data_IF_263641656153
#
_entry.id   IF_263641656153
#
_cell.length_a   1.000
_cell.length_b   1.000
_cell.length_c   1.000
_cell.angle_alpha   90.00
_cell.angle_beta   90.00
_cell.angle_gamma   90.00
#
_symmetry.space_group_name_H-M   'P 1'
#
loop_
_entity.id
_entity.type
_entity.pdbx_description
1 polymer ?
#
# COMPACT_ATOMS: atom_id res chain seq x y z
N UNK A 1 -19.71 -14.18 -17.10
CA UNK A 1 -19.07 -12.56 -17.26
C UNK A 1 -17.89 -12.97 -16.55
N UNK A 2 -16.26 -12.74 -17.43
CA UNK A 2 -15.42 -12.40 -16.99
C UNK A 2 -15.01 -11.05 -16.13
N UNK A 3 -15.50 -10.95 -15.22
CA UNK A 3 -15.19 -9.67 -14.18
C UNK A 3 -13.88 -9.06 -14.57
N UNK A 4 -13.77 -8.31 -14.97
CA UNK A 4 -11.76 -7.61 -15.10
C UNK A 4 -11.45 -7.55 -13.82
N UNK A 5 -11.02 -8.49 -12.91
CA UNK A 5 -10.15 -8.22 -11.26
C UNK A 5 -9.51 -6.90 -11.18
N UNK A 6 -8.92 -6.94 -12.82
CA UNK A 6 -7.74 -5.48 -12.36
C UNK A 6 -8.50 -4.29 -12.18
N UNK A 7 -9.21 -3.84 -13.13
CA UNK A 7 -10.34 -2.58 -13.26
C UNK A 7 -11.16 -3.02 -12.38
N UNK A 8 -11.61 -4.04 -11.61
CA UNK A 8 -12.62 -3.97 -10.10
C UNK A 8 -11.48 -3.42 -9.12
N UNK A 9 -10.24 -3.66 -9.03
CA UNK A 9 -9.04 -3.79 -7.90
C UNK A 9 -8.99 -2.02 -8.20
N UNK A 10 -9.01 -1.14 -9.98
CA UNK A 10 -8.51 -0.10 -10.03
C UNK A 10 -10.16 0.59 -9.45
N UNK A 11 -11.08 0.35 -9.77
CA UNK A 11 -12.28 0.72 -8.97
C UNK A 11 -12.81 1.44 -7.72
N UNK A 12 -12.28 0.31 -7.15
CA UNK A 12 -12.37 -0.03 -5.59
C UNK A 12 -11.72 0.67 -4.96
N UNK A 13 -9.92 1.44 -5.48
CA UNK A 13 -9.05 2.15 -4.76
C UNK A 13 -9.59 3.48 -5.46
N UNK A 14 -9.98 3.67 -6.38
CA UNK A 14 -10.38 5.42 -6.81
C UNK A 14 -11.37 5.58 -6.31
N UNK A 15 -12.45 4.90 -5.70
CA UNK A 15 -13.68 5.55 -4.88
C UNK A 15 -13.37 5.89 -3.88
N UNK A 16 -12.45 4.63 -2.97
CA UNK A 16 -11.70 4.86 -1.68
C UNK A 16 -10.79 6.17 -1.24
N UNK A 17 -10.02 6.57 -2.31
CA UNK A 17 -9.54 7.85 -2.40
C UNK A 17 -10.18 9.15 -2.64
N UNK A 18 -10.83 9.35 -3.63
CA UNK A 18 -11.78 10.03 -3.57
C UNK A 18 -12.64 10.39 -2.82
N UNK A 19 -13.16 9.52 -2.05
CA UNK A 19 -14.08 9.40 -1.10
C UNK A 19 -13.29 9.60 0.54
N UNK A 20 -12.42 10.05 0.28
CA UNK A 20 -11.49 9.59 1.58
C UNK A 20 -11.53 11.26 2.62
N UNK A 21 -11.97 10.14 3.66
CA UNK A 21 -12.39 11.97 5.22
C UNK A 21 -11.07 12.61 5.13
N UNK A 22 -10.03 12.24 4.72
CA UNK A 22 -8.83 12.94 5.17
C UNK A 22 -8.11 13.45 4.07
N UNK A 23 -9.19 13.54 2.72
CA UNK A 23 -8.55 13.85 1.66
C UNK A 23 -8.44 15.58 1.81
N UNK A 24 -9.03 16.14 2.17
CA UNK A 24 -8.84 17.88 2.63
C UNK A 24 -7.62 17.77 3.68
N UNK A 25 -7.21 17.34 4.21
CA UNK A 25 -5.80 17.33 4.72
C UNK A 25 -4.67 16.80 4.16
N UNK A 26 -4.65 15.81 3.42
CA UNK A 26 -3.75 15.47 2.29
C UNK A 26 -4.48 15.67 0.91
N UNK A 27 -3.78 16.85 0.58
CA UNK A 27 -4.43 16.78 -1.51
C UNK A 27 -4.13 15.32 -2.43
N UNK A 28 -3.25 15.08 -2.05
CA UNK A 28 -2.56 14.01 -2.67
C UNK A 28 -3.22 13.42 -2.75
N UNK A 29 -4.52 12.66 -1.66
CA UNK A 29 -5.37 11.49 -1.48
C UNK A 29 -6.52 11.90 -3.10
N UNK A 30 -6.76 12.86 -3.11
CA UNK A 30 -7.81 13.90 -3.95
C UNK A 30 -7.14 13.17 -5.36
N UNK A 31 -5.79 13.37 -5.71
CA UNK A 31 -5.08 13.63 -7.59
C UNK A 31 -4.91 12.01 -7.57
N UNK A 32 -4.69 10.81 -6.43
CA UNK A 32 -4.52 9.10 -6.67
C UNK A 32 -5.54 9.14 -6.87
N UNK A 33 -6.93 9.38 -6.41
CA UNK A 33 -8.33 9.07 -6.83
C UNK A 33 -8.83 9.58 -8.15
N UNK A 34 -8.30 10.84 -8.05
CA UNK A 34 -8.90 11.33 -9.78
C UNK A 34 -8.10 10.92 -10.85
N UNK A 35 -7.22 10.13 -10.73
CA UNK A 35 -6.13 10.03 -11.40
C UNK A 35 -6.54 8.53 -12.06
N UNK A 36 -6.92 7.58 -10.73
CA UNK A 36 -7.33 6.20 -10.72
C UNK A 36 -8.70 6.19 -11.64
N UNK A 37 -9.41 7.32 -11.44
CA UNK A 37 -10.77 7.64 -11.73
C UNK A 37 -10.72 8.05 -13.49
N UNK A 38 -10.04 8.69 -13.67
CA UNK A 38 -9.90 8.69 -14.93
C UNK A 38 -9.06 7.60 -16.18
N UNK A 39 -8.40 7.04 -15.36
CA UNK A 39 -8.10 5.72 -15.89
C UNK A 39 -8.89 4.67 -16.39
N UNK A 40 -9.91 4.36 -15.76
CA UNK A 40 -11.24 3.71 -16.32
C UNK A 40 -11.62 3.86 -16.95
N UNK A 41 -11.99 5.48 -17.56
CA UNK A 41 -12.37 5.97 -19.17
C UNK A 41 -11.50 5.82 -19.77
N UNK A 42 -10.54 5.88 -19.70
CA UNK A 42 -9.55 6.44 -20.99
C UNK A 42 -8.07 5.84 -21.18
N UNK A 43 -7.72 4.85 -20.11
CA UNK A 43 -6.93 3.93 -19.79
C UNK A 43 -6.76 2.40 -19.84
N UNK A 44 -6.28 1.73 -20.98
CA UNK A 44 -6.29 0.34 -21.15
C UNK A 44 -5.10 -0.10 -19.94
N UNK A 45 -5.92 -1.05 -18.67
CA UNK A 45 -5.40 -1.51 -17.32
C UNK A 45 -3.59 -2.03 -17.75
N UNK A 46 -2.83 -1.97 -17.38
CA UNK A 46 -1.22 -2.57 -18.11
C UNK A 46 -1.76 -4.16 -17.37
N UNK A 47 -1.72 -4.90 -18.16
CA UNK A 47 -1.45 -6.26 -17.75
C UNK A 47 0.38 -6.96 -18.07
N UNK A 48 0.76 -6.41 -16.75
CA UNK A 48 1.43 -7.39 -16.44
C UNK A 48 1.76 -8.94 -16.05
N UNK A 49 2.63 -9.36 -16.63
CA UNK A 49 2.91 -11.03 -16.16
C UNK A 49 2.74 -11.24 -14.27
N UNK A 50 1.64 -11.79 -14.20
CA UNK A 50 1.37 -12.32 -12.59
C UNK A 50 2.98 -12.89 -12.32
N UNK A 51 3.32 -12.10 -10.37
CA UNK A 51 4.00 -12.81 -9.90
C UNK A 51 3.40 -13.13 -8.40
N UNK A 52 3.31 -13.72 -8.38
CA UNK A 52 2.87 -14.13 -6.65
C UNK A 52 3.94 -14.42 -5.21
N UNK A 53 3.80 -13.36 -4.70
CA UNK A 53 4.90 -13.84 -3.04
C UNK A 53 4.17 -14.48 -2.54
N UNK A 54 4.88 -15.00 -1.54
CA UNK A 54 4.48 -15.77 -0.54
C UNK A 54 3.24 -15.42 0.68
N UNK A 55 3.64 -13.77 0.61
CA UNK A 55 2.65 -12.53 1.34
C UNK A 55 1.21 -12.62 0.45
N UNK A 56 0.81 -12.77 -0.56
CA UNK A 56 -0.05 -12.91 -1.03
C UNK A 56 -1.64 -13.50 -0.33
N UNK A 57 -0.76 -14.92 0.21
CA UNK A 57 -1.52 -16.18 0.88
C UNK A 57 -2.21 -15.49 2.35
N UNK A 58 -1.63 -14.30 2.68
CA UNK A 58 -2.52 -13.57 3.99
C UNK A 58 -3.41 -12.93 3.94
N UNK A 59 -3.74 -13.05 2.69
CA UNK A 59 -5.64 -12.24 2.31
C UNK A 59 -6.17 -13.73 2.64
N UNK A 60 -6.12 -14.52 2.87
CA UNK A 60 -7.18 -15.66 3.26
C UNK A 60 -7.63 -15.30 4.34
N UNK A 61 -6.49 -14.82 5.44
CA UNK A 61 -7.06 -14.53 6.86
C UNK A 61 -7.85 -13.27 6.82
N UNK A 62 -7.63 -11.96 5.94
CA UNK A 62 -8.45 -10.82 5.80
C UNK A 62 -10.02 -11.10 5.59
N UNK A 63 -10.49 -10.63 7.03
CA UNK A 63 -11.89 -10.17 6.75
C UNK A 63 -11.90 -9.34 5.89
N UNK A 64 -12.90 -9.06 5.12
CA UNK A 64 -13.54 -8.01 4.05
C UNK A 64 -14.43 -7.05 4.35
N UNK A 65 -15.03 -7.17 5.96
CA UNK A 65 -15.88 -6.46 6.34
C UNK A 65 -15.70 -5.73 6.91
N UNK A 66 -16.17 -4.45 6.65
CA UNK A 66 -15.47 -2.96 7.86
C UNK A 66 -16.39 -1.98 7.67
N UNK A 67 -16.34 -1.75 8.38
CA UNK A 67 -17.65 -0.18 8.45
C UNK A 67 -17.05 1.11 8.71
N UNK A 68 -15.91 1.25 7.99
CA UNK A 68 -15.26 2.28 7.23
C UNK A 68 -15.24 2.11 5.91
N UNK A 69 -15.95 3.49 5.27
CA UNK A 69 -16.64 3.81 4.15
C UNK A 69 -15.13 3.65 3.26
N UNK A 70 -15.58 2.57 2.22
CA UNK A 70 -14.60 2.34 1.11
C UNK A 70 -13.39 0.85 1.59
N UNK A 71 -13.22 0.72 2.64
CA UNK A 71 -12.54 -0.15 2.76
C UNK A 71 -12.79 -1.68 2.26
N UNK A 72 -14.25 -1.68 2.54
CA UNK A 72 -14.38 -3.22 2.24
C UNK A 72 -14.60 -3.66 1.09
N UNK A 73 -14.64 -2.92 -0.05
CA UNK A 73 -14.64 -3.14 -1.45
C UNK A 73 -13.23 -3.11 -2.36
N UNK A 74 -12.48 -2.50 -1.59
CA UNK A 74 -10.92 -2.48 -1.65
C UNK A 74 -10.78 -3.98 -1.21
N UNK A 75 -10.53 -4.13 -0.19
CA UNK A 75 -10.09 -5.60 0.52
C UNK A 75 -10.97 -6.83 -0.22
N UNK A 76 -12.01 -6.93 -0.80
CA UNK A 76 -12.75 -7.81 -1.43
C UNK A 76 -11.65 -7.90 -2.64
N UNK A 77 -11.70 -6.36 -3.34
CA UNK A 77 -11.33 -6.97 -4.86
C UNK A 77 -9.65 -7.20 -4.74
N UNK A 78 -9.02 -6.88 -3.74
CA UNK A 78 -7.37 -7.02 -3.67
C UNK A 78 -7.30 -8.70 -3.52
N UNK A 79 -7.95 -9.29 -2.65
CA UNK A 79 -8.04 -10.36 -2.22
C UNK A 79 -8.53 -11.48 -3.38
N UNK A 80 -9.64 -10.91 -4.56
CA UNK A 80 -9.87 -11.78 -5.28
C UNK A 80 -9.02 -11.63 -6.68
N UNK A 81 -8.40 -10.28 -6.98
CA UNK A 81 -7.10 -10.29 -7.79
C UNK A 81 -5.67 -10.59 -7.44
N UNK A 82 -5.79 -11.09 -6.49
CA UNK A 82 -3.74 -11.12 -5.90
C UNK A 82 -3.35 -11.89 -6.54
N UNK A 83 -4.01 -13.44 -7.34
CA UNK A 83 -2.99 -14.49 -7.79
C UNK A 83 -2.93 -13.88 -9.04
N UNK A 84 -3.56 -13.00 -9.88
CA UNK A 84 -3.67 -12.44 -11.19
C UNK A 84 -2.09 -11.04 -11.14
N UNK A 85 -2.01 -10.06 -10.00
CA UNK A 85 -1.47 -9.79 -9.69
C UNK A 85 0.00 -9.41 -9.71
N UNK A 86 0.69 -8.26 -10.08
CA UNK A 86 2.17 -8.24 -10.09
C UNK A 86 2.82 -7.88 -8.94
N UNK A 87 3.21 -8.85 -7.85
CA UNK A 87 3.57 -8.89 -6.54
C UNK A 87 5.04 -8.26 -6.73
N UNK A 88 5.39 -7.45 -5.42
CA UNK A 88 6.81 -6.49 -5.42
C UNK A 88 7.21 -6.62 -3.89
N UNK A 89 8.45 -6.70 -4.01
CA UNK A 89 9.47 -6.07 -2.95
C UNK A 89 10.32 -5.00 -2.86
N UNK A 90 10.51 -4.27 -2.04
CA UNK A 90 12.00 -3.48 -2.15
C UNK A 90 13.35 -4.30 -2.88
N UNK A 91 13.84 -4.65 -3.41
CA UNK A 91 14.63 -5.08 -4.23
C UNK A 91 16.06 -5.47 -3.11
N UNK A 92 16.27 -4.07 -2.24
CA UNK A 92 17.34 -3.91 -1.34
C UNK A 92 17.04 -4.72 -0.10
N UNK A 93 15.84 -5.25 -0.16
CA UNK A 93 15.43 -5.88 1.62
C UNK A 93 15.76 -7.17 1.32
N UNK A 94 15.61 -8.19 0.09
CA UNK A 94 16.49 -9.36 0.11
C UNK A 94 17.63 -9.88 0.89
N UNK A 95 18.68 -8.98 0.47
CA UNK A 95 20.38 -8.40 1.41
C UNK A 95 20.33 -8.55 2.71
N UNK A 96 19.22 -7.93 3.04
CA UNK A 96 19.30 -7.26 4.80
C UNK A 96 18.28 -7.58 5.33
N UNK A 97 16.79 -7.85 5.19
CA UNK A 97 15.79 -8.55 5.89
C UNK A 97 15.88 -10.28 6.05
N UNK A 98 15.33 -10.73 7.08
CA UNK A 98 15.32 -11.70 7.50
C UNK A 98 14.10 -12.55 6.47
N UNK A 99 14.61 -13.89 5.94
CA UNK A 99 13.53 -14.63 4.58
C UNK A 99 12.36 -15.00 5.88
N UNK A 100 11.94 -15.07 7.11
CA UNK A 100 10.51 -14.51 7.61
C UNK A 100 9.69 -13.26 7.15
N UNK A 101 10.43 -11.91 7.07
CA UNK A 101 10.08 -11.33 6.73
C UNK A 101 9.78 -11.25 5.60
N UNK A 102 10.59 -11.05 4.68
CA UNK A 102 10.15 -11.72 3.04
C UNK A 102 8.94 -12.33 2.65
N UNK A 103 9.08 -13.67 3.72
CA UNK A 103 7.87 -14.58 3.23
C UNK A 103 6.35 -14.05 4.05
N UNK A 104 6.79 -12.89 4.75
CA UNK A 104 5.12 -12.38 5.29
C UNK A 104 5.37 -10.63 4.73
N UNK A 105 6.12 -10.45 3.72
CA UNK A 105 5.54 -8.97 3.34
C UNK A 105 5.69 -9.04 1.87
N UNK A 106 4.64 -7.91 1.04
CA UNK A 106 4.82 -7.94 -0.47
C UNK A 106 3.54 -6.75 -0.48
N UNK A 107 4.02 -6.64 -1.62
CA UNK A 107 2.86 -5.23 -2.26
C UNK A 107 2.43 -5.18 -3.40
N UNK A 108 1.79 -4.74 -4.39
CA UNK A 108 1.49 -4.28 -5.53
C UNK A 108 1.22 -2.78 -5.70
N UNK A 109 2.08 -2.44 -6.86
CA UNK A 109 1.21 -0.75 -7.31
C UNK A 109 -0.31 -1.39 -8.62
N UNK A 110 -1.21 -0.67 -7.91
CA UNK A 110 -1.96 -0.05 -8.71
C UNK A 110 -2.04 1.04 -9.50
N UNK A 111 -1.34 2.28 -8.83
CA UNK A 111 -1.23 3.18 -10.07
C UNK A 111 0.79 4.14 -9.89
N UNK A 112 1.16 3.98 -10.77
CA UNK A 112 2.74 4.63 -10.56
C UNK A 112 3.34 3.90 -11.59
N UNK A 113 4.91 4.32 -11.65
CA UNK A 113 5.63 3.39 -12.61
C UNK A 113 5.76 1.79 -12.41
N UNK A 114 5.14 1.68 -13.97
CA UNK A 114 4.99 -0.32 -13.57
C UNK A 114 3.72 -0.90 -13.25
N UNK A 115 2.66 0.27 -12.83
CA UNK A 115 1.44 0.02 -12.09
C UNK A 115 0.58 -0.60 -13.06
N UNK A 116 -0.68 -0.61 -12.22
CA UNK A 116 -1.81 -1.13 -13.25
C UNK A 116 -2.51 0.26 -14.41
N UNK A 117 -1.91 1.00 -13.32
CA UNK A 117 -2.00 2.50 -14.56
C UNK A 117 -0.50 2.96 -14.06
N UNK A 118 -0.71 3.35 -15.23
CA UNK A 118 1.02 3.69 -15.04
C UNK A 118 0.92 5.28 -14.99
N UNK A 119 1.85 5.82 -14.31
CA UNK A 119 2.22 6.99 -13.60
C UNK A 119 3.20 7.63 -13.10
N UNK A 120 3.76 8.62 -13.80
CA UNK A 120 5.09 9.38 -13.32
C UNK A 120 5.11 10.00 -11.96
N UNK A 121 3.97 10.84 -11.56
CA UNK A 121 3.68 11.85 -10.74
C UNK A 121 3.06 11.23 -9.58
N UNK A 122 2.35 10.44 -9.24
CA UNK A 122 2.14 9.53 -8.13
C UNK A 122 2.40 7.99 -8.17
N UNK A 123 2.42 7.55 -7.18
CA UNK A 123 2.33 6.34 -7.04
C UNK A 123 1.74 5.62 -6.12
N UNK A 124 0.96 4.51 -5.83
CA UNK A 124 -0.25 4.32 -5.20
C UNK A 124 -0.11 2.85 -5.49
N UNK A 125 -0.78 2.10 -4.11
CA UNK A 125 -1.00 0.58 -4.06
C UNK A 125 -1.41 -0.08 -2.33
N UNK A 126 -1.11 -1.04 -2.56
CA UNK A 126 -1.75 -1.99 -1.31
C UNK A 126 -0.51 -2.83 -0.65
N UNK A 127 -0.51 -2.98 0.25
CA UNK A 127 0.74 -3.81 0.97
C UNK A 127 0.21 -4.59 1.62
N UNK A 128 0.86 -6.08 1.92
CA UNK A 128 0.26 -6.55 3.68
C UNK A 128 1.55 -7.53 4.20
N UNK A 129 1.59 -6.92 5.58
CA UNK A 129 2.32 -7.58 6.41
C UNK A 129 2.35 -8.79 7.56
N UNK A 130 2.72 -9.69 7.99
CA UNK A 130 2.34 -10.77 8.42
C UNK A 130 2.17 -10.18 9.88
N UNK A 131 1.35 -11.33 10.30
CA UNK A 131 1.50 -10.74 12.70
C UNK A 131 2.51 -10.78 13.26
N UNK A 132 2.92 -9.84 13.35
CA UNK A 132 4.09 -9.53 14.65
C UNK A 132 5.32 -8.68 13.95
N UNK A 133 5.42 -8.49 12.82
CA UNK A 133 6.46 -8.19 11.66
C UNK A 133 6.40 -6.36 12.53
N UNK A 134 8.47 -6.37 12.22
CA UNK A 134 8.61 -5.38 12.24
C UNK A 134 9.27 -4.17 10.82
N UNK A 135 8.79 -3.57 10.28
CA UNK A 135 9.08 -3.02 9.27
C UNK A 135 10.20 -2.06 9.45
N UNK A 136 11.56 -2.49 8.96
CA UNK A 136 12.44 -1.68 9.90
C UNK A 136 12.74 0.15 9.38
N UNK A 137 13.23 0.81 10.19
CA UNK A 137 13.66 2.33 10.22
C UNK A 137 13.62 2.62 8.43
N UNK A 138 13.35 3.26 7.42
CA UNK A 138 13.37 3.14 5.97
C UNK A 138 13.35 4.59 5.62
N UNK A 139 13.49 5.17 4.41
CA UNK A 139 12.82 6.89 4.18
C UNK A 139 12.75 6.93 2.41
N UNK A 140 12.72 7.79 2.03
CA UNK A 140 12.29 7.61 0.71
C UNK A 140 12.13 9.33 0.32
N UNK A 141 11.93 9.72 -0.95
CA UNK A 141 11.88 11.34 -1.38
C UNK A 141 10.36 11.46 -1.35
N UNK A 142 9.82 10.53 -2.10
CA UNK A 142 8.31 10.76 -2.29
C UNK A 142 8.02 10.93 -0.67
N UNK A 143 7.10 12.89 -0.63
CA UNK A 143 5.43 12.08 0.58
C UNK A 143 4.56 11.28 0.68
N UNK A 144 4.59 10.79 1.78
CA UNK A 144 3.99 9.67 1.72
C UNK A 144 2.58 9.36 2.61
N UNK A 145 1.37 8.93 2.38
CA UNK A 145 0.30 8.70 3.57
C UNK A 145 0.02 6.98 3.35
N UNK A 146 -0.08 6.67 4.54
CA UNK A 146 -0.49 5.06 4.66
C UNK A 146 -2.05 5.27 5.22
N UNK A 147 -2.82 4.23 5.03
CA UNK A 147 -4.27 4.34 5.68
C UNK A 147 -4.40 2.63 5.98
N UNK A 148 -4.84 2.41 7.25
CA UNK A 148 -4.86 1.33 7.54
C UNK A 148 -6.77 0.75 7.12
N UNK A 149 -6.32 -0.56 6.24
CA UNK A 149 -7.35 -1.12 5.47
C UNK A 149 -8.01 -2.54 6.74
N UNK A 150 -7.32 -2.86 7.68
CA UNK A 150 -6.92 -4.07 7.85
C UNK A 150 -5.56 -4.51 9.17
N UNK A 151 -6.52 -4.78 10.51
CA UNK A 151 -5.46 -5.37 11.52
C UNK A 151 -4.66 -4.11 12.04
N UNK A 152 -3.92 -3.86 12.79
CA UNK A 152 -3.64 -2.54 13.64
C UNK A 152 -2.22 -2.74 13.52
N UNK A 153 -1.68 -1.14 13.53
CA UNK A 153 0.12 -1.08 13.62
C UNK A 153 0.14 -0.37 14.15
N UNK A 154 1.59 0.07 14.23
CA UNK A 154 2.13 1.01 15.57
C UNK A 154 3.73 1.68 14.52
N UNK A 155 3.19 3.13 14.27
CA UNK A 155 4.54 3.83 13.51
C UNK A 155 4.86 4.51 14.41
N UNK A 156 5.85 4.66 13.96
CA UNK A 156 7.55 5.26 14.43
C UNK A 156 7.95 6.58 13.31
N UNK A 157 8.22 7.61 13.81
CA UNK A 157 8.73 8.94 12.68
C UNK A 157 9.59 9.44 13.39
N UNK A 158 10.93 9.16 13.15
CA UNK A 158 12.58 9.52 13.26
C UNK A 158 12.71 9.30 14.56
N UNK A 159 13.18 9.81 15.70
CA UNK A 159 13.17 9.33 16.89
C UNK A 159 11.87 9.55 17.82
N UNK A 160 10.94 9.73 17.48
CA UNK A 160 9.39 10.02 18.23
C UNK A 160 9.07 8.63 19.14
N UNK A 161 7.73 8.71 19.56
CA UNK A 161 7.11 7.64 19.98
C UNK A 161 6.27 6.87 18.80
N UNK A 162 6.44 5.75 19.44
CA UNK A 162 5.66 4.46 18.74
C UNK A 162 4.10 4.85 18.34
N UNK A 163 3.41 5.21 17.87
CA UNK A 163 1.79 5.57 17.42
C UNK A 163 1.17 4.44 17.10
N UNK A 164 -0.08 3.73 17.93
CA UNK A 164 -0.86 2.65 17.80
C UNK A 164 -1.77 3.36 16.65
N UNK A 165 -1.81 2.18 15.69
CA UNK A 165 -3.38 3.08 14.48
C UNK A 165 -4.62 1.61 14.23
N UNK A 166 -5.15 2.06 13.94
CA UNK A 166 -6.27 1.04 13.54
C UNK A 166 -6.78 1.29 12.33
N UNK A 167 -7.93 0.65 12.21
CA UNK A 167 -8.79 0.64 10.64
C UNK A 167 -9.07 1.82 10.33
N UNK A 168 -9.33 2.67 9.45
CA UNK A 168 -9.85 3.76 9.16
C UNK A 168 -8.57 5.10 9.48
N UNK A 169 -7.61 4.76 10.13
CA UNK A 169 -6.65 5.96 10.52
C UNK A 169 -5.70 5.87 9.52
N UNK A 170 -5.33 7.11 9.41
CA UNK A 170 -3.73 7.53 8.18
C UNK A 170 -2.49 8.02 8.81
N UNK A 171 -1.75 7.73 8.35
CA UNK A 171 -0.18 8.04 8.73
C UNK A 171 0.17 8.91 7.87
N UNK A 172 0.70 10.05 7.52
CA UNK A 172 1.20 10.70 6.84
C UNK A 172 3.21 10.80 7.34
N UNK A 173 4.25 10.63 6.22
CA UNK A 173 5.44 11.11 5.95
C UNK A 173 5.53 12.14 5.13
N UNK A 174 6.45 13.24 5.60
CA UNK A 174 7.26 14.35 4.68
C UNK A 174 8.16 13.17 4.10
N UNK A 175 8.74 14.00 2.79
CA UNK A 175 9.83 13.43 2.28
C UNK A 175 11.58 13.24 3.06
N UNK A 176 12.25 11.85 2.98
CA UNK A 176 13.04 11.85 3.75
C UNK A 176 12.84 11.81 5.21
N UNK A 177 11.67 11.81 5.71
CA UNK A 177 11.04 11.37 6.87
C UNK A 177 11.29 9.95 7.53
N UNK A 178 12.10 9.79 8.74
CA UNK A 178 13.08 8.02 9.07
C UNK A 178 11.54 7.58 9.57
N UNK A 179 11.00 6.52 8.94
CA UNK A 179 9.84 5.93 9.85
C UNK A 179 9.54 4.22 9.68
N UNK A 180 9.11 3.73 10.72
CA UNK A 180 9.26 2.53 11.06
C UNK A 180 7.72 2.02 11.69
N UNK A 181 7.02 0.38 11.17
CA UNK A 181 6.53 -0.07 11.52
C UNK A 181 6.58 -1.01 12.75
N UNK A 182 5.51 -1.73 13.25
CA UNK A 182 5.12 -2.42 14.01
C UNK A 182 3.51 -2.83 13.88
N UNK A 183 3.51 -4.36 13.21
CA UNK A 183 2.63 -4.92 13.52
C UNK A 183 2.04 -5.64 14.37
N UNK A 184 0.89 -5.90 14.39
CA UNK A 184 -0.14 -6.06 15.60
C UNK A 184 -0.50 -7.50 15.43
N UNK A 185 -1.69 -8.37 16.03
CA UNK A 185 -1.39 -9.85 15.73
C UNK A 185 -2.05 -10.95 14.84
N UNK A 186 -2.60 -9.72 14.53
CA UNK A 186 -3.04 -10.06 12.80
C UNK A 186 -2.33 -9.93 11.78
N UNK A 187 -2.74 -10.19 10.60
CA UNK A 187 -2.01 -9.80 9.25
C UNK A 187 -2.78 -8.79 8.97
N UNK A 188 -1.74 -7.55 8.55
CA UNK A 188 -1.82 -5.94 8.34
C UNK A 188 -1.96 -5.66 6.63
N UNK A 189 -3.21 -5.03 6.21
CA UNK A 189 -3.27 -4.36 5.14
C UNK A 189 -3.35 -3.23 5.18
N UNK A 190 -1.91 -2.09 4.58
CA UNK A 190 -2.66 -0.68 3.95
C UNK A 190 -2.61 -0.59 2.57
N UNK A 191 -3.44 0.47 2.41
CA UNK A 191 -2.81 1.14 1.44
C UNK A 191 -2.00 2.29 1.59
N UNK A 192 -1.06 2.15 0.49
CA UNK A 192 0.05 3.90 0.41
C UNK A 192 -0.43 4.47 -0.51
N UNK A 193 -0.16 5.76 -0.39
CA UNK A 193 -0.07 6.55 -1.69
C UNK A 193 1.11 7.83 -1.34
N UNK A 194 1.77 8.03 -2.76
CA UNK A 194 2.84 9.12 -2.79
C UNK A 194 2.92 9.75 -3.99
N UNK A 195 3.90 10.67 -3.77
CA UNK A 195 3.83 12.42 -4.68
C UNK A 195 5.04 12.68 -4.29
N UNK A 196 5.57 13.62 -5.46
CA UNK A 196 6.35 14.13 -5.38
C UNK A 196 7.52 13.01 -6.00
N UNK A 197 8.48 12.21 -5.79
CA UNK A 197 9.65 11.75 -6.23
C UNK A 197 9.57 10.37 -6.01
N UNK A 198 8.55 9.89 -7.15
CA UNK A 198 7.58 8.65 -6.87
C UNK A 198 8.35 7.75 -7.45
N UNK A 199 9.72 8.08 -8.01
CA UNK A 199 10.10 6.53 -9.09
C UNK A 199 11.72 6.20 -8.61
N UNK A 200 12.60 7.27 -6.99
CA UNK A 200 12.86 6.16 -6.20
C UNK A 200 12.59 5.72 -4.74
N UNK A 201 12.71 4.14 -5.40
CA UNK A 201 12.61 3.50 -4.00
C UNK A 201 12.99 3.97 -2.86
N UNK A 202 11.66 3.01 -1.79
CA UNK A 202 12.40 3.04 -0.44
C UNK A 202 13.68 2.55 -0.11
N UNK A 203 14.68 3.23 0.86
CA UNK A 203 15.68 1.78 1.05
C UNK A 203 15.87 2.53 3.17
N UNK A 204 16.63 1.27 3.56
CA UNK A 204 16.45 0.78 4.96
C UNK A 204 17.57 2.17 5.47
N UNK A 205 17.33 2.58 6.81
CA UNK A 205 18.39 3.53 7.50
C UNK A 205 18.95 2.67 8.39
N UNK A 206 21.05 2.84 8.12
CA UNK A 206 21.61 1.93 8.98
C UNK A 206 20.90 2.72 10.45
N UNK A 207 21.53 1.26 11.22
CA UNK A 207 20.64 1.66 12.34
C UNK A 207 22.01 2.55 13.34
N UNK A 208 21.76 3.84 14.23
CA UNK A 208 23.09 4.43 14.78
C UNK A 208 23.63 5.91 13.35
N UNK A 209 22.76 6.11 12.27
CA UNK A 209 22.66 7.41 11.24
C UNK A 209 21.53 7.99 12.03
#
# INVERSE_FOLDING_TARGET
MNSDLRGDLVAALAGFYTGHPDAERYPMLSEVGSLLAAALDTVEVVINEPVVLPAARLLADVDPESDVPGVGPVLRTFAAAAPILHWVQTAEYAATLSQHFLDNYGYVRVIGPGGLVESSVVSAGLGVWGAGLHYPRHEHPAEETYHLLHGSASFQRDDGPWEPKVVGESVHHDPWEHHAQRFGNATCVLSWAWTGDVVVNARLVPVGS
#
